data_IF_427773269673
#
_entry.id   IF_427773269673
#
_cell.length_a   1.000
_cell.length_b   1.000
_cell.length_c   1.000
_cell.angle_alpha   90.00
_cell.angle_beta   90.00
_cell.angle_gamma   90.00
#
_symmetry.space_group_name_H-M   'P 1'
#
loop_
_entity.id
_entity.type
_entity.pdbx_description
1 polymer ?
#
# COMPACT_ATOMS: atom_id res chain seq x y z
N UNK A 1 -16.47 -13.93 34.97
CA UNK A 1 -15.85 -15.47 33.95
C UNK A 1 -16.41 -14.99 32.56
N UNK A 2 -17.79 -14.59 32.46
CA UNK A 2 -18.72 -14.31 30.93
C UNK A 2 -18.54 -13.33 30.66
N UNK A 3 -18.13 -12.20 31.42
CA UNK A 3 -18.26 -10.66 30.80
C UNK A 3 -16.61 -10.88 30.24
N UNK A 4 -15.53 -11.41 31.08
CA UNK A 4 -14.32 -10.99 30.53
C UNK A 4 -13.95 -12.54 29.54
N UNK A 5 -14.83 -13.06 28.93
CA UNK A 5 -14.41 -14.34 27.78
C UNK A 5 -15.51 -13.01 26.70
N UNK A 6 -16.46 -12.61 27.41
CA UNK A 6 -17.41 -11.50 26.05
C UNK A 6 -16.44 -10.76 25.06
N UNK A 7 -15.42 -9.84 27.00
CA UNK A 7 -14.81 -8.79 26.33
C UNK A 7 -13.35 -9.68 25.37
N UNK A 8 -12.70 -10.10 25.84
CA UNK A 8 -11.54 -10.77 25.08
C UNK A 8 -12.10 -11.52 24.08
N UNK A 9 -13.46 -11.78 23.58
CA UNK A 9 -13.69 -12.08 22.33
C UNK A 9 -14.18 -11.26 21.28
N UNK A 10 -14.98 -9.94 21.91
CA UNK A 10 -15.18 -9.33 21.46
C UNK A 10 -13.82 -8.28 20.36
N UNK A 11 -12.61 -8.35 21.38
CA UNK A 11 -11.61 -7.82 21.43
C UNK A 11 -10.91 -8.28 20.40
N UNK A 12 -10.56 -9.62 20.65
CA UNK A 12 -10.39 -10.26 19.42
C UNK A 12 -10.85 -10.01 18.15
N UNK A 13 -12.44 -9.93 17.82
CA UNK A 13 -13.09 -9.96 16.83
C UNK A 13 -12.80 -8.74 16.21
N UNK A 14 -12.46 -7.51 16.89
CA UNK A 14 -12.61 -5.88 16.50
C UNK A 14 -10.78 -5.88 16.12
N UNK A 15 -10.36 -6.19 16.80
CA UNK A 15 -8.77 -5.51 16.70
C UNK A 15 -8.08 -6.33 16.14
N UNK A 16 -7.96 -7.48 16.01
CA UNK A 16 -7.56 -8.17 14.41
C UNK A 16 -7.99 -8.37 13.37
N UNK A 17 -8.98 -7.67 13.09
CA UNK A 17 -9.40 -6.75 11.59
C UNK A 17 -8.80 -5.59 11.05
N UNK A 18 -8.80 -4.46 11.90
CA UNK A 18 -8.03 -3.51 12.15
C UNK A 18 -6.51 -3.61 12.29
N UNK A 19 -5.98 -4.37 12.98
CA UNK A 19 -4.73 -4.69 13.10
C UNK A 19 -4.53 -5.16 10.96
N UNK A 20 -4.76 -6.27 10.77
CA UNK A 20 -4.74 -7.19 9.29
C UNK A 20 -4.73 -5.64 8.50
N UNK A 21 -6.16 -5.06 8.38
CA UNK A 21 -6.22 -3.97 7.15
C UNK A 21 -5.22 -2.70 7.64
N UNK A 22 -4.48 -2.75 8.65
CA UNK A 22 -3.55 -1.12 8.79
C UNK A 22 -1.93 -2.16 8.71
N UNK A 23 -1.40 -3.34 8.29
CA UNK A 23 -0.81 -4.18 8.19
C UNK A 23 -0.64 -4.28 6.85
N UNK A 24 -1.60 -4.49 6.24
CA UNK A 24 -1.87 -4.95 4.34
C UNK A 24 -1.60 -3.14 4.25
N UNK A 25 -2.26 -2.36 4.51
CA UNK A 25 -2.19 -0.89 4.10
C UNK A 25 -0.94 -0.70 4.36
N UNK A 26 -0.06 -0.85 5.24
CA UNK A 26 1.54 -0.14 4.97
C UNK A 26 2.26 -1.17 4.68
N UNK A 27 1.69 -1.90 4.86
CA UNK A 27 2.52 -3.39 4.12
C UNK A 27 2.87 -3.10 2.05
N UNK A 28 1.71 -2.92 1.88
CA UNK A 28 1.43 -2.23 0.38
C UNK A 28 2.78 -1.46 -0.27
N UNK A 29 1.89 -0.28 0.88
CA UNK A 29 3.16 0.59 0.75
C UNK A 29 4.71 0.47 0.57
N UNK A 30 4.86 -0.11 1.82
CA UNK A 30 6.47 -0.05 1.83
C UNK A 30 6.86 -1.11 0.56
N UNK A 31 6.38 -2.46 0.23
CA UNK A 31 6.54 -3.14 -0.48
C UNK A 31 6.61 -2.72 -2.13
N UNK A 32 5.84 -1.66 -2.48
CA UNK A 32 5.71 -0.95 -3.75
C UNK A 32 7.13 0.11 -3.60
N UNK A 33 7.31 0.70 -2.44
CA UNK A 33 8.79 1.72 -2.32
C UNK A 33 10.05 0.55 -2.92
N UNK A 34 9.72 -0.51 -2.30
CA UNK A 34 10.95 -1.24 -2.24
C UNK A 34 10.79 -1.77 -3.67
N UNK A 35 9.87 -1.68 -4.50
CA UNK A 35 9.82 -2.26 -5.88
C UNK A 35 10.66 -1.15 -6.96
N UNK A 36 9.57 0.04 -5.75
CA UNK A 36 10.14 1.00 -7.37
C UNK A 36 11.54 1.36 -6.80
N UNK A 37 12.34 1.39 -5.91
CA UNK A 37 13.73 1.55 -5.79
C UNK A 37 14.57 0.86 -6.57
N UNK A 38 13.91 -0.44 -6.38
CA UNK A 38 14.64 -1.64 -7.07
C UNK A 38 14.60 -1.81 -8.73
N UNK A 39 13.61 -1.31 -9.04
CA UNK A 39 13.52 -0.58 -10.66
C UNK A 39 14.29 0.52 -10.70
N UNK A 40 14.60 1.78 -10.08
CA UNK A 40 15.11 2.94 -10.23
C UNK A 40 16.69 2.44 -10.08
N UNK A 41 17.45 1.25 -9.23
CA UNK A 41 18.76 0.96 -9.11
C UNK A 41 18.92 -0.23 -9.92
N UNK A 42 18.03 -0.54 -10.94
CA UNK A 42 18.35 -1.83 -11.57
C UNK A 42 18.20 -0.95 -13.51
N UNK A 43 17.42 0.30 -13.41
CA UNK A 43 17.53 1.05 -14.61
C UNK A 43 18.91 2.18 -14.58
N UNK A 44 19.41 3.06 -13.22
CA UNK A 44 20.39 3.66 -13.48
C UNK A 44 21.67 3.30 -12.87
N UNK A 45 21.91 2.21 -12.43
CA UNK A 45 22.73 1.49 -12.06
C UNK A 45 22.84 0.11 -12.25
N UNK A 46 23.24 -0.29 -13.55
CA UNK A 46 23.29 -1.93 -14.43
C UNK A 46 24.22 -2.75 -13.53
N UNK A 47 23.96 -2.75 -11.75
CA UNK A 47 25.17 -3.80 -11.70
C UNK A 47 24.79 -5.00 -12.15
N UNK A 48 25.55 -5.47 -13.07
CA UNK A 48 25.50 -7.25 -13.96
C UNK A 48 26.32 -8.10 -12.73
N UNK A 49 25.90 -7.90 -11.52
CA UNK A 49 26.36 -9.03 -10.62
C UNK A 49 25.48 -9.50 -9.59
N UNK A 50 24.69 -8.43 -8.90
CA UNK A 50 23.94 -8.17 -7.57
C UNK A 50 22.58 -9.34 -8.17
N UNK A 51 21.82 -9.09 -9.41
CA UNK A 51 21.00 -9.81 -9.43
C UNK A 51 21.14 -11.10 -9.54
N UNK A 52 21.99 -11.58 -10.01
CA UNK A 52 21.70 -13.15 -10.90
C UNK A 52 22.25 -14.26 -9.98
N UNK A 53 22.77 -14.16 -8.27
CA UNK A 53 23.43 -14.83 -7.40
C UNK A 53 22.39 -14.46 -6.06
N UNK A 54 22.41 -13.67 -5.56
CA UNK A 54 22.06 -13.08 -4.52
C UNK A 54 20.68 -12.35 -3.87
N UNK A 55 19.80 -12.56 -5.15
CA UNK A 55 18.34 -11.57 -4.93
C UNK A 55 17.28 -12.34 -4.54
N UNK A 56 17.37 -13.97 -4.33
CA UNK A 56 16.25 -14.51 -3.43
C UNK A 56 16.30 -14.02 -2.03
N UNK A 57 17.69 -14.76 -1.65
CA UNK A 57 17.75 -14.09 -0.08
C UNK A 57 17.55 -12.90 0.50
N UNK A 58 18.26 -11.63 -0.52
CA UNK A 58 17.90 -10.31 -0.11
C UNK A 58 16.46 -9.94 -0.52
N UNK A 59 15.71 -10.62 -1.25
CA UNK A 59 14.40 -10.29 -1.10
C UNK A 59 13.73 -11.08 -0.28
N UNK A 60 14.08 -12.05 0.37
CA UNK A 60 13.56 -12.76 1.90
C UNK A 60 13.83 -11.30 3.33
N UNK A 61 14.95 -11.08 2.82
CA UNK A 61 15.79 -10.32 3.59
C UNK A 61 14.69 -9.08 4.12
N UNK A 62 14.59 -8.39 2.38
CA UNK A 62 13.79 -7.12 2.39
C UNK A 62 11.99 -7.68 2.79
N UNK A 63 11.53 -8.49 2.56
CA UNK A 63 10.49 -8.86 2.94
C UNK A 63 9.96 -9.11 4.43
N UNK A 64 10.96 -9.63 4.96
CA UNK A 64 11.16 -9.77 6.34
C UNK A 64 11.17 -8.81 7.32
N UNK A 65 12.55 -7.44 6.54
CA UNK A 65 12.38 -6.04 7.11
C UNK A 65 11.16 -5.57 7.21
N UNK A 66 10.33 -5.05 5.82
CA UNK A 66 9.15 -4.89 6.04
C UNK A 66 8.13 -5.34 6.67
N UNK A 67 7.99 -6.76 6.95
CA UNK A 67 7.13 -7.26 8.02
C UNK A 67 7.31 -6.88 9.36
N UNK A 68 8.33 -7.14 9.90
CA UNK A 68 9.14 -6.34 11.14
C UNK A 68 8.40 -4.45 11.19
N UNK A 69 8.81 -4.01 10.09
CA UNK A 69 8.95 -2.31 10.68
C UNK A 69 7.12 -2.42 9.95
N UNK A 70 6.38 -2.83 9.56
CA UNK A 70 4.85 -2.76 9.49
C UNK A 70 4.71 -3.09 11.26
N UNK A 71 5.07 -4.40 11.71
CA UNK A 71 4.46 -4.77 13.09
C UNK A 71 4.99 -4.08 14.18
N UNK A 72 6.22 -2.91 13.96
CA UNK A 72 6.27 -2.26 14.80
C UNK A 72 5.20 -1.22 14.52
N UNK A 73 5.44 -0.55 13.34
CA UNK A 73 4.14 0.99 12.96
C UNK A 73 3.18 0.47 13.63
N UNK A 74 2.53 -0.92 13.40
CA UNK A 74 1.16 -1.18 14.13
C UNK A 74 0.70 -1.52 15.15
N UNK A 75 1.87 -1.85 15.99
CA UNK A 75 1.96 -2.38 17.37
C UNK A 75 0.87 -1.90 18.44
N UNK A 76 0.93 -0.16 18.51
CA UNK A 76 0.02 0.57 19.42
C UNK A 76 -0.98 0.52 19.08
N UNK A 77 -1.65 0.13 17.78
CA UNK A 77 -3.09 -0.35 17.59
C UNK A 77 -3.46 -1.93 18.11
N UNK A 78 -2.97 -1.98 19.15
CA UNK A 78 -3.38 -3.14 20.20
C UNK A 78 -3.52 -2.75 21.33
N UNK A 79 -2.86 -1.25 21.69
CA UNK A 79 -3.35 -0.53 22.90
C UNK A 79 -4.22 0.44 22.76
N UNK A 80 -4.41 0.68 21.47
CA UNK A 80 -5.45 1.74 21.55
C UNK A 80 -6.73 1.37 20.70
N UNK A 81 -6.85 0.11 20.17
CA UNK A 81 -8.06 -0.56 20.19
C UNK A 81 -9.14 -0.06 20.73
N UNK A 82 -10.45 -0.11 20.78
CA UNK A 82 -11.57 -0.41 21.96
C UNK A 82 -12.55 0.25 21.37
N UNK A 83 -13.10 -0.87 22.07
CA UNK A 83 -15.07 -1.19 21.85
C UNK A 83 -15.40 -0.29 23.30
N UNK A 84 -16.53 0.40 22.66
CA UNK A 84 -17.38 1.48 23.53
C UNK A 84 -19.03 0.88 23.01
N UNK A 85 -20.11 1.46 23.88
CA UNK A 85 -21.18 1.83 23.99
C UNK A 85 -21.17 3.05 23.74
N UNK A 86 -22.15 3.85 22.20
CA UNK A 86 -22.97 5.09 21.93
C UNK A 86 -24.28 4.62 21.48
N UNK A 87 -25.00 5.69 22.44
CA UNK A 87 -26.16 5.42 21.93
C UNK A 87 -26.91 4.15 22.16
N UNK A 88 -26.80 3.50 23.21
CA UNK A 88 -26.94 2.14 23.34
C UNK A 88 -26.77 0.89 22.40
N UNK A 89 -25.80 1.08 21.39
CA UNK A 89 -25.19 0.33 20.46
C UNK A 89 -24.05 0.35 20.89
N UNK A 90 -23.22 -0.97 20.07
CA UNK A 90 -22.21 -1.16 20.87
C UNK A 90 -21.23 -0.62 19.48
N UNK A 91 -20.40 0.30 19.73
CA UNK A 91 -19.30 0.75 18.53
C UNK A 91 -17.70 -0.03 18.45
N UNK A 92 -17.71 0.04 17.63
CA UNK A 92 -15.84 -0.65 17.77
C UNK A 92 -15.58 1.24 17.19
N UNK A 93 -14.21 1.61 18.23
CA UNK A 93 -13.21 2.48 18.08
C UNK A 93 -12.08 2.34 17.16
N UNK A 94 -11.97 2.73 16.12
CA UNK A 94 -11.32 2.09 15.04
C UNK A 94 -9.41 2.90 14.66
N UNK A 95 -10.18 3.97 15.76
CA UNK A 95 -8.32 4.79 16.10
C UNK A 95 -8.28 5.35 17.82
N UNK A 96 -9.48 5.66 18.81
CA UNK A 96 -9.38 5.79 20.02
C UNK A 96 -10.65 6.37 19.82
N UNK A 97 -10.69 6.03 21.68
CA UNK A 97 -11.57 6.22 22.34
C UNK A 97 -11.58 7.76 22.49
N UNK A 98 -13.00 8.52 22.21
CA UNK A 98 -13.22 10.16 22.79
C UNK A 98 -11.94 10.57 23.51
N UNK A 99 -12.17 10.00 25.20
CA UNK A 99 -11.66 10.54 25.83
C UNK A 99 -9.67 9.88 25.32
N UNK A 100 -9.28 9.02 24.93
CA UNK A 100 -7.90 8.88 24.70
C UNK A 100 -7.39 9.51 23.25
N UNK A 101 -8.72 10.34 22.45
CA UNK A 101 -8.16 11.28 21.16
C UNK A 101 -6.59 12.03 21.37
N UNK A 102 -6.57 12.74 21.95
CA UNK A 102 -5.73 13.48 22.13
C UNK A 102 -4.43 12.76 22.24
N UNK A 103 -3.89 11.39 22.82
CA UNK A 103 -3.34 11.16 23.77
C UNK A 103 -2.68 10.04 22.20
N UNK A 104 -3.50 9.82 21.26
CA UNK A 104 -4.00 8.83 20.07
C UNK A 104 -3.07 9.89 19.14
N UNK A 105 -3.38 11.20 19.20
CA UNK A 105 -2.83 11.89 18.05
C UNK A 105 -1.63 12.36 17.89
N UNK A 106 -0.32 11.86 18.60
CA UNK A 106 1.06 12.27 17.97
C UNK A 106 1.70 11.10 17.29
N UNK A 107 0.63 9.74 17.77
CA UNK A 107 1.04 7.99 17.61
C UNK A 107 0.17 8.26 15.71
N UNK A 108 -1.14 8.76 15.66
CA UNK A 108 -1.82 8.75 14.59
C UNK A 108 -1.26 9.20 13.66
N UNK A 109 -0.41 10.69 13.73
CA UNK A 109 0.31 11.47 12.80
C UNK A 109 1.52 10.86 12.26
N UNK A 110 2.33 9.90 13.90
CA UNK A 110 3.68 9.48 13.55
C UNK A 110 3.29 8.54 12.34
N UNK A 111 2.26 7.72 12.36
CA UNK A 111 2.13 6.48 11.40
C UNK A 111 1.76 7.16 10.18
N UNK A 112 1.07 8.25 10.01
CA UNK A 112 0.62 8.85 8.36
C UNK A 112 2.12 9.12 8.13
N UNK A 113 2.90 9.95 8.49
CA UNK A 113 4.27 10.49 8.62
C UNK A 113 4.86 8.98 7.74
N UNK A 114 5.17 8.25 8.87
CA UNK A 114 6.44 6.97 8.41
C UNK A 114 5.98 6.06 7.28
N UNK A 115 4.45 5.77 7.94
CA UNK A 115 4.06 4.75 7.11
C UNK A 115 3.61 5.45 5.73
N UNK A 116 2.90 6.37 5.44
CA UNK A 116 2.70 6.92 3.97
C UNK A 116 3.43 8.07 3.23
N UNK A 117 3.69 9.21 4.11
CA UNK A 117 3.91 10.19 3.43
C UNK A 117 5.95 10.01 3.02
N UNK A 118 6.53 9.45 4.09
CA UNK A 118 7.99 8.96 3.67
C UNK A 118 8.03 7.65 2.48
N UNK A 119 7.39 7.22 2.66
CA UNK A 119 7.44 5.93 1.54
C UNK A 119 6.72 6.77 0.33
N UNK A 120 5.80 7.77 0.26
CA UNK A 120 5.61 8.40 -0.92
C UNK A 120 6.50 9.07 -1.85
N UNK A 121 6.92 10.16 -0.73
CA UNK A 121 8.16 11.21 -1.25
C UNK A 121 9.65 10.25 -1.79
N UNK A 122 9.61 9.19 -1.17
CA UNK A 122 10.76 8.38 -2.10
C UNK A 122 10.67 8.03 -2.86
N UNK A 123 9.45 7.15 -3.47
CA UNK A 123 8.80 6.09 -4.24
C UNK A 123 8.99 7.81 -5.62
N UNK A 124 8.51 9.17 -5.36
CA UNK A 124 8.48 10.52 -6.07
C UNK A 124 9.67 10.84 -6.52
N UNK A 125 10.89 10.85 -5.70
CA UNK A 125 12.25 11.00 -5.66
C UNK A 125 12.37 10.61 -6.61
N UNK A 126 12.67 8.92 -6.76
CA UNK A 126 12.93 7.61 -7.46
C UNK A 126 12.64 7.69 -8.87
N UNK A 127 10.98 7.81 -9.20
CA UNK A 127 10.46 8.20 -10.46
C UNK A 127 10.95 9.42 -11.07
N UNK A 128 10.74 10.89 -10.71
CA UNK A 128 11.59 11.99 -10.63
C UNK A 128 13.35 11.67 -11.67
N UNK A 129 13.58 10.93 -10.61
CA UNK A 129 15.78 10.35 -10.49
C UNK A 129 15.36 9.71 -12.41
N UNK A 130 14.36 8.74 -12.13
CA UNK A 130 14.29 8.02 -13.38
C UNK A 130 13.49 8.46 -14.59
N UNK A 131 13.20 9.82 -14.42
CA UNK A 131 12.47 9.84 -15.54
C UNK A 131 13.36 10.99 -16.25
N UNK A 132 14.15 11.69 -15.44
CA UNK A 132 15.43 12.82 -15.87
C UNK A 132 16.59 12.27 -16.54
N UNK A 133 16.55 10.50 -15.83
CA UNK A 133 17.82 9.96 -16.72
C UNK A 133 17.40 9.37 -18.17
N UNK A 134 16.15 8.64 -18.21
CA UNK A 134 15.20 8.33 -19.27
C UNK A 134 15.32 9.30 -20.33
N UNK A 135 14.88 10.53 -20.15
CA UNK A 135 14.70 12.09 -20.87
C UNK A 135 15.93 13.11 -21.27
N UNK A 136 16.83 12.47 -20.46
CA UNK A 136 18.05 12.99 -21.03
C UNK A 136 18.43 12.74 -22.53
N UNK A 137 18.69 13.19 -23.98
CA UNK A 137 19.15 13.15 -24.91
C UNK A 137 19.74 12.18 -25.02
N UNK A 138 20.23 10.66 -25.47
CA UNK A 138 21.42 9.93 -25.62
C UNK A 138 22.02 10.73 -26.59
N UNK A 139 22.86 11.04 -26.96
CA UNK A 139 23.40 11.31 -28.23
C UNK A 139 24.93 10.28 -28.78
N UNK A 140 24.41 9.14 -28.16
CA UNK A 140 25.35 8.33 -28.62
C UNK A 140 24.51 6.63 -29.51
N UNK A 141 25.49 6.99 -30.49
CA UNK A 141 25.13 5.47 -31.65
C UNK A 141 24.34 3.98 -31.25
N UNK A 142 23.25 3.84 -31.55
CA UNK A 142 23.07 2.20 -32.00
C UNK A 142 22.60 1.67 -30.68
N UNK A 143 21.68 1.46 -29.63
CA UNK A 143 21.22 1.05 -29.07
C UNK A 143 19.62 1.42 -28.78
N UNK A 144 18.99 1.82 -29.65
CA UNK A 144 17.73 2.54 -29.70
C UNK A 144 16.61 1.72 -29.33
N UNK A 145 16.58 0.19 -29.41
CA UNK A 145 14.65 -0.61 -29.16
C UNK A 145 15.37 -0.66 -27.82
N UNK A 146 16.28 -1.42 -27.11
CA UNK A 146 16.08 -2.21 -26.06
C UNK A 146 16.45 -1.23 -24.81
N UNK A 147 16.66 0.18 -25.14
CA UNK A 147 16.37 1.22 -24.10
C UNK A 147 15.34 1.46 -24.11
N UNK A 148 14.61 2.14 -25.32
CA UNK A 148 13.38 2.59 -25.52
C UNK A 148 11.84 1.44 -24.74
N UNK A 149 12.50 -0.18 -24.70
CA UNK A 149 11.48 -1.26 -24.17
C UNK A 149 11.51 -0.99 -22.52
N UNK A 150 12.75 -0.48 -22.58
CA UNK A 150 12.88 -0.43 -20.83
C UNK A 150 12.38 0.58 -20.02
N UNK A 151 12.26 1.68 -21.36
CA UNK A 151 11.57 3.23 -20.43
C UNK A 151 10.32 3.25 -20.69
N UNK A 152 9.55 2.65 -21.70
CA UNK A 152 8.64 2.53 -21.73
C UNK A 152 7.96 1.45 -20.42
N UNK A 153 8.42 0.67 -19.96
CA UNK A 153 8.28 -0.16 -18.55
C UNK A 153 8.36 0.56 -17.54
N UNK A 154 9.35 1.75 -17.65
CA UNK A 154 9.44 2.19 -16.23
C UNK A 154 8.72 2.91 -15.91
N UNK A 155 7.71 4.11 -17.16
CA UNK A 155 6.95 4.49 -17.45
C UNK A 155 5.81 4.45 -17.14
N UNK A 156 5.15 3.05 -17.05
CA UNK A 156 3.96 2.33 -17.24
C UNK A 156 4.31 1.66 -15.48
N UNK A 157 4.99 1.53 -14.74
CA UNK A 157 5.31 1.59 -13.86
C UNK A 157 4.84 2.67 -12.62
N UNK A 158 5.88 3.78 -13.02
CA UNK A 158 5.57 5.32 -12.40
C UNK A 158 4.00 5.29 -12.54
N UNK A 159 3.23 5.25 -13.62
CA UNK A 159 2.24 5.66 -14.12
C UNK A 159 1.00 4.54 -12.93
N UNK A 160 1.39 3.79 -12.97
CA UNK A 160 0.46 2.17 -12.20
C UNK A 160 0.85 3.17 -10.64
N UNK A 161 1.96 3.24 -9.86
CA UNK A 161 1.99 3.25 -8.27
C UNK A 161 1.75 4.70 -8.62
N UNK A 162 1.71 5.68 -9.02
CA UNK A 162 0.97 6.95 -8.73
C UNK A 162 -0.75 6.53 -8.87
N UNK A 163 -1.33 5.66 -9.70
CA UNK A 163 -2.38 5.67 -9.89
C UNK A 163 -3.07 5.01 -8.61
N UNK A 164 -1.97 4.08 -8.22
CA UNK A 164 -2.76 3.35 -6.63
C UNK A 164 -2.44 4.15 -5.81
N UNK A 165 -1.56 4.89 -5.50
CA UNK A 165 -1.36 5.75 -4.34
C UNK A 165 -2.08 7.28 -4.49
N UNK A 166 -2.54 7.51 -5.28
CA UNK A 166 -3.91 8.75 -5.57
C UNK A 166 -5.08 8.21 -5.80
N UNK A 167 -5.55 6.72 -5.85
CA UNK A 167 -6.96 5.82 -5.69
C UNK A 167 -6.99 5.85 -4.66
N UNK A 168 -5.68 4.98 -3.89
CA UNK A 168 -5.97 3.67 -2.84
C UNK A 168 -5.83 4.37 -1.51
N UNK A 169 -4.31 5.05 -1.79
CA UNK A 169 -4.42 5.29 -0.44
C UNK A 169 -3.87 6.30 0.17
N UNK A 170 -3.75 7.79 -0.86
CA UNK A 170 -3.69 9.14 -0.63
C UNK A 170 -5.75 9.65 -0.07
N UNK A 171 -6.94 9.31 -0.44
CA UNK A 171 -7.86 9.61 0.05
C UNK A 171 -8.14 9.28 1.11
N UNK A 172 -7.60 7.89 1.89
CA UNK A 172 -7.40 7.73 2.92
C UNK A 172 -6.86 7.96 4.22
N UNK A 173 -5.73 8.34 3.71
CA UNK A 173 -4.55 9.26 4.45
C UNK A 173 -4.95 10.49 4.80
N UNK A 174 -5.80 11.27 3.76
CA UNK A 174 -6.10 12.64 4.16
C UNK A 174 -7.05 12.40 4.94
N UNK A 175 -8.28 11.51 4.63
CA UNK A 175 -9.74 12.05 5.39
C UNK A 175 -9.32 11.60 6.56
N UNK A 176 -8.44 10.28 7.00
CA UNK A 176 -7.82 10.17 8.48
C UNK A 176 -7.51 11.30 8.70
N UNK A 177 -6.18 12.06 8.57
CA UNK A 177 -5.71 13.05 9.09
C UNK A 177 -6.71 14.51 9.28
N UNK A 178 -7.50 14.35 8.95
CA UNK A 178 -8.11 15.56 8.81
C UNK A 178 -9.00 15.41 10.17
N UNK A 179 -9.72 13.82 10.30
CA UNK A 179 -10.49 13.14 11.04
C UNK A 179 -9.95 13.24 12.50
N UNK A 180 -8.81 13.37 12.35
CA UNK A 180 -8.05 13.24 13.38
C UNK A 180 -7.56 14.61 13.98
N UNK A 181 -7.24 15.40 12.97
CA UNK A 181 -7.16 16.96 13.86
C UNK A 181 -8.89 17.24 14.08
N UNK A 182 -9.97 17.15 13.73
CA UNK A 182 -11.41 17.77 13.86
C UNK A 182 -11.32 17.02 15.51
N UNK A 183 -10.84 15.86 15.21
CA UNK A 183 -11.34 15.23 17.03
C UNK A 183 -10.33 15.75 18.35
N UNK A 184 -9.10 16.52 17.91
CA UNK A 184 -8.43 17.08 18.92
C UNK A 184 -8.98 18.40 19.04
N UNK A 185 -9.64 18.90 17.85
CA UNK A 185 -10.41 20.51 18.09
C UNK A 185 -11.78 20.57 19.12
N UNK A 186 -11.42 20.92 20.11
CA UNK A 186 -12.71 21.09 21.55
C UNK A 186 -13.40 22.49 20.94
N UNK A 187 -13.73 22.98 20.06
CA UNK A 187 -14.78 24.05 19.81
C UNK A 187 -15.27 23.67 18.37
N UNK A 188 -14.71 22.15 17.79
CA UNK A 188 -15.46 21.88 16.74
C UNK A 188 -16.71 20.94 16.74
N UNK A 189 -18.18 21.54 16.26
CA UNK A 189 -19.17 21.40 16.57
C UNK A 189 -19.60 19.49 15.88
N UNK A 190 -20.72 18.97 16.34
CA UNK A 190 -20.59 17.60 16.72
C UNK A 190 -21.16 17.20 14.89
N UNK A 191 -22.01 18.06 14.23
CA UNK A 191 -22.29 18.03 13.02
C UNK A 191 -20.55 18.07 12.17
N UNK A 192 -19.65 18.54 12.44
CA UNK A 192 -18.36 18.30 11.25
C UNK A 192 -17.89 17.45 11.75
N UNK A 193 -18.01 17.08 13.03
CA UNK A 193 -17.11 15.27 13.66
C UNK A 193 -17.38 14.53 13.01
N UNK A 194 -19.51 14.57 13.17
CA UNK A 194 -20.12 13.62 11.91
C UNK A 194 -19.08 12.89 10.87
N UNK A 195 -19.74 14.63 10.30
CA UNK A 195 -19.12 14.55 8.43
C UNK A 195 -18.28 14.30 8.28
N UNK A 196 -17.33 14.50 8.94
CA UNK A 196 -15.35 13.78 8.60
C UNK A 196 -15.23 12.05 9.32
N UNK A 197 -16.38 11.71 10.42
CA UNK A 197 -16.58 10.29 9.97
C UNK A 197 -16.98 9.48 9.64
N UNK A 198 -17.59 10.11 8.64
CA UNK A 198 -18.24 9.74 7.65
C UNK A 198 -17.40 9.47 6.67
N UNK A 199 -16.82 10.42 6.31
CA UNK A 199 -16.25 10.69 5.19
C UNK A 199 -14.91 9.61 5.26
N UNK A 200 -14.05 9.52 6.35
CA UNK A 200 -12.96 8.98 6.70
C UNK A 200 -13.88 7.16 6.84
N UNK A 201 -14.63 7.14 7.08
CA UNK A 201 -15.36 5.45 7.15
C UNK A 201 -15.65 4.87 5.35
N UNK A 202 -15.90 6.34 4.35
CA UNK A 202 -16.41 5.65 3.04
C UNK A 202 -15.06 5.47 2.47
N UNK A 203 -13.86 6.43 2.59
CA UNK A 203 -12.95 6.28 2.50
C UNK A 203 -12.08 4.68 2.47
N UNK A 204 -12.17 4.09 3.44
CA UNK A 204 -12.02 2.85 3.58
C UNK A 204 -11.82 1.75 2.24
N UNK A 205 -13.01 1.49 1.55
CA UNK A 205 -13.38 0.57 0.23
C UNK A 205 -11.25 0.83 -0.39
N UNK A 206 -11.81 2.27 -0.47
CA UNK A 206 -10.88 2.53 -1.66
C UNK A 206 -9.42 1.98 -0.95
N UNK A 207 -8.69 2.06 0.47
CA UNK A 207 -7.77 1.37 0.57
C UNK A 207 -7.44 0.13 0.42
N UNK A 208 -8.50 -0.80 0.49
CA UNK A 208 -9.21 -2.35 0.38
C UNK A 208 -8.61 -2.34 -1.19
N UNK A 209 -8.89 -1.28 -2.24
CA UNK A 209 -8.43 -1.52 -3.67
C UNK A 209 -7.07 -1.91 -3.76
N UNK A 210 -6.29 -1.65 -3.16
CA UNK A 210 -4.82 -1.83 -2.88
C UNK A 210 -4.79 -3.15 -3.36
N UNK A 211 -5.62 -4.77 -2.61
CA UNK A 211 -5.14 -5.96 -2.60
C UNK A 211 -5.33 -6.28 -3.89
N UNK A 212 -6.77 -5.85 -4.82
CA UNK A 212 -6.84 -6.22 -5.99
C UNK A 212 -6.04 -5.56 -7.25
N UNK A 213 -5.36 -4.19 -6.95
CA UNK A 213 -4.18 -4.00 -7.57
C UNK A 213 -2.91 -4.49 -7.50
N UNK A 214 -2.54 -5.48 -6.77
CA UNK A 214 -0.93 -6.17 -6.24
C UNK A 214 -1.28 -6.81 -7.59
N UNK A 215 -2.10 -8.03 -8.12
CA UNK A 215 -1.84 -8.63 -9.30
C UNK A 215 -1.54 -8.01 -10.23
N UNK A 216 -2.21 -6.66 -10.54
CA UNK A 216 -1.81 -6.05 -11.35
C UNK A 216 -0.81 -5.47 -11.53
N UNK A 217 -0.10 -4.77 -10.65
CA UNK A 217 1.29 -4.30 -10.39
C UNK A 217 2.30 -5.76 -10.85
N UNK A 218 1.91 -6.94 -9.93
CA UNK A 218 2.80 -8.09 -10.87
C UNK A 218 2.66 -8.64 -12.26
N UNK A 219 1.66 -8.17 -12.81
CA UNK A 219 1.19 -8.52 -14.53
C UNK A 219 2.16 -7.46 -15.09
N UNK A 220 2.11 -6.46 -14.59
CA UNK A 220 2.94 -5.40 -15.52
C UNK A 220 4.37 -5.26 -15.32
N UNK A 221 4.64 -5.78 -14.23
CA UNK A 221 5.89 -5.59 -13.63
C UNK A 221 7.31 -6.40 -14.06
N UNK A 222 6.28 -7.85 -14.56
CA UNK A 222 7.31 -9.61 -14.51
C UNK A 222 7.18 -9.99 -16.06
N UNK A 223 7.86 -10.07 -16.88
CA UNK A 223 7.78 -10.06 -18.26
C UNK A 223 7.65 -11.51 -18.16
N UNK A 224 7.83 -12.23 -17.48
CA UNK A 224 8.18 -13.89 -17.11
C UNK A 224 6.22 -14.22 -17.22
N UNK A 225 5.74 -13.62 -16.16
CA UNK A 225 4.49 -14.11 -15.99
C UNK A 225 3.25 -13.40 -16.78
N UNK A 226 3.97 -12.15 -17.63
CA UNK A 226 3.08 -11.74 -18.86
C UNK A 226 3.47 -13.18 -20.47
N UNK A 227 4.47 -13.64 -20.61
CA UNK A 227 4.67 -14.59 -21.23
C UNK A 227 4.41 -15.70 -20.56
N UNK A 228 4.45 -16.15 -19.41
CA UNK A 228 3.20 -17.55 -18.82
C UNK A 228 1.64 -17.46 -18.75
N UNK A 229 1.85 -15.99 -18.77
CA UNK A 229 -0.13 -15.90 -19.07
C UNK A 229 -0.44 -16.09 -20.42
N UNK A 230 0.40 -14.99 -21.29
CA UNK A 230 0.09 -15.59 -22.96
C UNK A 230 0.48 -17.00 -23.59
N UNK A 231 1.01 -17.64 -22.99
CA UNK A 231 1.42 -19.01 -23.15
C UNK A 231 -0.33 -19.84 -22.72
N UNK A 232 -0.51 -19.52 -21.97
CA UNK A 232 -1.90 -20.20 -20.74
C UNK A 232 -2.76 -19.96 -21.70
N UNK A 233 -3.03 -18.85 -22.17
CA UNK A 233 -4.17 -17.89 -23.17
C UNK A 233 -3.78 -18.32 -24.71
N UNK A 234 -3.11 -18.64 -24.94
CA UNK A 234 -2.91 -19.13 -26.54
C UNK A 234 -3.04 -20.80 -26.29
N UNK A 235 -2.91 -21.61 -25.45
CA UNK A 235 -3.53 -22.87 -24.84
C UNK A 235 -5.01 -22.95 -25.16
N UNK A 236 -5.20 -22.70 -24.07
CA UNK A 236 -6.93 -22.45 -24.00
C UNK A 236 -7.64 -21.94 -25.61
N UNK A 237 -7.31 -20.85 -26.34
CA UNK A 237 -7.68 -20.30 -27.25
C UNK A 237 -7.44 -22.35 -28.62
N UNK A 238 -6.56 -22.26 -28.65
CA UNK A 238 -6.55 -23.76 -29.73
C UNK A 238 -6.64 -24.85 -28.92
N UNK A 239 -6.78 -25.23 -27.80
CA UNK A 239 -7.78 -26.25 -27.06
C UNK A 239 -9.55 -26.14 -27.54
N UNK A 240 -9.74 -24.77 -27.37
CA UNK A 240 -11.15 -24.33 -27.25
C UNK A 240 -11.62 -24.08 -28.93
N UNK A 241 -10.44 -23.99 -29.77
CA UNK A 241 -10.70 -24.04 -31.50
C UNK A 241 -10.70 -25.60 -31.68
N UNK A 242 -10.15 -26.55 -31.30
CA UNK A 242 -10.38 -27.68 -31.17
C UNK A 242 -11.19 -28.64 -30.80
N UNK A 243 -11.77 -27.77 -29.74
CA UNK A 243 -13.28 -28.80 -28.97
C UNK A 243 -14.44 -28.52 -30.17
N UNK A 244 -14.18 -27.00 -30.59
CA UNK A 244 -15.26 -26.85 -31.49
C UNK A 244 -15.32 -27.39 -33.11
N UNK A 245 -14.01 -28.18 -33.56
CA UNK A 245 -14.06 -28.59 -34.56
C UNK A 245 -14.58 -30.10 -35.05
N UNK A 246 -15.45 -31.02 -34.09
CA UNK A 246 -15.79 -32.08 -33.62
C UNK A 246 -17.15 -31.80 -33.83
#
# INVERSE_FOLDING_TARGET
MTEYVFDVVRFNLTVFPLYTFSSNLHGSILFLTCISVQRYVGICHPMAMWQKQGGRRLAWCICGGVWLVVAVLCAPTFHFAATGIQRNRTVCYDLSTPKNSLAYYPYGMALTCLGFMLPFMGVMVCYFRMAQVLCRPVSYQGVSRATGEKRDKAVKLIIIVATVFCISFLPFHLTKTMYLVVRTLPAAPCNTRNLFSIIYKSTRPFASINSFLDPILFYFTQPRYRQSTRRFMRKVTTLRDKGTSV
#
